data_IF_686864365065
#
_entry.id   IF_686864365065
#
_cell.length_a   1.000
_cell.length_b   1.000
_cell.length_c   1.000
_cell.angle_alpha   90.00
_cell.angle_beta   90.00
_cell.angle_gamma   90.00
#
_symmetry.space_group_name_H-M   'P 1'
#
loop_
_entity.id
_entity.type
_entity.pdbx_description
1 polymer ?
#
# COMPACT_ATOMS: atom_id res chain seq x y z
N UNK A 1 12.33 25.32 26.48
CA UNK A 1 12.06 23.54 26.98
C UNK A 1 12.43 22.38 26.19
N UNK A 2 12.98 21.96 25.87
CA UNK A 2 13.31 20.63 24.51
C UNK A 2 12.64 19.43 25.60
N UNK A 3 11.45 19.14 25.53
CA UNK A 3 11.46 17.77 26.10
C UNK A 3 11.32 16.53 25.47
N UNK A 4 12.18 16.72 24.12
CA UNK A 4 12.69 15.54 23.61
C UNK A 4 13.95 14.80 23.42
N UNK A 5 14.47 14.63 25.37
CA UNK A 5 15.62 14.73 25.34
C UNK A 5 15.80 12.91 25.56
N UNK A 6 15.75 11.74 25.34
CA UNK A 6 15.71 10.61 25.32
C UNK A 6 16.36 9.55 24.11
N UNK A 7 15.69 9.59 23.38
CA UNK A 7 16.43 8.85 22.10
C UNK A 7 17.09 9.21 20.97
N UNK A 8 18.34 8.86 20.78
CA UNK A 8 19.31 9.04 19.38
C UNK A 8 18.15 8.38 18.10
N UNK A 9 17.67 9.31 16.77
CA UNK A 9 16.78 9.46 16.18
C UNK A 9 17.99 8.37 14.86
N UNK A 10 18.02 7.24 14.54
CA UNK A 10 18.80 6.52 13.78
C UNK A 10 18.74 7.34 12.39
N UNK A 11 19.49 7.17 11.38
CA UNK A 11 19.42 7.78 9.89
C UNK A 11 18.86 6.76 9.22
N UNK A 12 17.89 7.13 8.25
CA UNK A 12 17.38 6.79 7.65
C UNK A 12 17.78 6.11 6.72
N UNK A 13 19.31 6.06 6.11
CA UNK A 13 19.98 5.78 5.06
C UNK A 13 20.14 4.06 4.89
N UNK A 14 20.03 3.66 3.30
CA UNK A 14 19.90 2.45 3.36
C UNK A 14 20.98 2.45 2.01
N UNK A 15 22.31 2.99 2.38
CA UNK A 15 23.27 2.69 1.73
C UNK A 15 23.49 3.25 -0.08
N UNK A 16 22.05 3.04 -0.65
CA UNK A 16 22.18 3.77 -2.05
C UNK A 16 21.93 5.45 -1.86
N UNK A 17 22.57 5.60 -2.43
CA UNK A 17 23.74 7.40 -2.95
C UNK A 17 23.13 8.13 -4.51
N UNK A 18 22.31 6.87 -4.70
CA UNK A 18 21.58 7.50 -6.17
C UNK A 18 20.22 8.80 -5.64
N UNK A 19 20.57 9.93 -6.92
CA UNK A 19 19.88 10.97 -6.96
C UNK A 19 18.61 10.49 -8.02
N UNK A 20 17.20 11.01 -7.84
CA UNK A 20 16.03 11.21 -8.19
C UNK A 20 16.24 12.52 -9.28
N UNK A 21 15.43 12.28 -10.32
CA UNK A 21 15.30 13.75 -11.29
C UNK A 21 14.94 14.89 -10.41
N UNK A 22 14.16 14.74 -9.12
CA UNK A 22 13.96 16.09 -8.31
C UNK A 22 14.82 16.42 -7.32
N UNK A 23 15.48 15.48 -7.42
CA UNK A 23 16.36 16.30 -6.71
C UNK A 23 16.75 15.28 -5.21
N UNK A 24 16.06 14.26 -5.03
CA UNK A 24 16.07 13.45 -4.11
C UNK A 24 16.58 12.16 -4.03
N UNK A 25 17.43 11.60 -2.67
CA UNK A 25 17.58 10.22 -2.59
C UNK A 25 17.00 9.18 -3.25
N UNK A 26 17.06 8.11 -4.13
CA UNK A 26 16.14 7.19 -4.31
C UNK A 26 15.65 5.90 -3.30
N UNK A 27 17.27 6.09 -2.44
CA UNK A 27 16.68 5.05 -1.20
C UNK A 27 15.87 5.43 -0.27
N UNK A 28 16.67 6.89 0.45
CA UNK A 28 16.44 7.14 1.87
C UNK A 28 15.63 8.22 1.86
N UNK A 29 15.34 9.24 0.35
CA UNK A 29 14.04 10.33 0.31
C UNK A 29 15.01 11.48 0.21
N UNK A 30 16.34 11.57 1.29
CA UNK A 30 16.97 12.57 1.82
C UNK A 30 17.30 13.60 0.87
N UNK A 31 16.95 15.06 1.05
CA UNK A 31 17.56 15.22 -0.15
C UNK A 31 19.06 16.10 -0.19
N UNK A 32 19.83 16.99 -0.97
CA UNK A 32 21.33 16.99 -0.74
C UNK A 32 21.49 17.71 0.64
N UNK A 33 21.14 18.73 1.30
CA UNK A 33 21.13 19.48 2.35
C UNK A 33 20.82 18.84 3.42
N UNK A 34 19.70 18.07 3.78
CA UNK A 34 19.48 17.19 4.64
C UNK A 34 20.60 16.09 5.06
N UNK A 35 21.16 15.61 3.67
CA UNK A 35 22.47 14.58 4.15
C UNK A 35 23.57 15.19 4.34
N UNK A 36 24.13 16.43 4.43
CA UNK A 36 24.79 17.28 4.37
C UNK A 36 24.90 17.73 5.82
N UNK A 37 23.53 18.16 6.42
CA UNK A 37 23.83 18.47 7.48
C UNK A 37 22.92 18.24 8.78
N UNK A 38 23.23 16.84 8.39
CA UNK A 38 22.06 15.65 9.52
C UNK A 38 23.26 15.81 10.62
N UNK A 39 23.89 15.98 10.40
CA UNK A 39 24.83 15.55 12.01
C UNK A 39 24.64 17.08 12.85
N UNK A 40 24.53 18.16 12.01
CA UNK A 40 24.08 19.63 12.44
C UNK A 40 22.93 19.56 13.33
N UNK A 41 21.65 18.79 12.92
CA UNK A 41 20.28 18.98 13.35
C UNK A 41 20.40 18.84 14.64
N UNK A 42 19.49 19.53 15.35
CA UNK A 42 18.64 19.03 16.60
C UNK A 42 17.92 17.64 16.44
N UNK A 43 17.78 16.87 17.62
CA UNK A 43 16.94 15.44 17.43
C UNK A 43 15.35 16.01 16.78
N UNK A 44 15.01 17.11 17.05
CA UNK A 44 13.27 17.48 17.02
C UNK A 44 13.76 17.60 15.07
N UNK A 45 14.90 18.29 14.84
CA UNK A 45 15.13 18.64 13.02
C UNK A 45 15.11 16.77 12.72
N UNK A 46 15.85 15.96 13.24
CA UNK A 46 16.06 15.26 12.60
C UNK A 46 14.90 14.06 12.45
N UNK A 47 13.90 14.12 13.71
CA UNK A 47 12.55 13.38 13.70
C UNK A 47 11.78 14.28 12.25
N UNK A 48 11.73 15.68 11.98
CA UNK A 48 11.06 16.05 11.06
C UNK A 48 11.81 15.58 9.46
N UNK A 49 12.91 15.65 9.84
CA UNK A 49 13.58 15.23 8.25
C UNK A 49 12.97 13.26 8.13
N UNK A 50 12.92 12.59 9.13
CA UNK A 50 12.54 11.04 9.05
C UNK A 50 11.00 10.99 8.74
N UNK A 51 10.08 12.17 9.21
CA UNK A 51 8.72 12.36 8.67
C UNK A 51 8.96 12.51 7.18
N UNK A 52 9.41 13.60 7.14
CA UNK A 52 9.32 14.12 5.81
C UNK A 52 9.68 13.21 4.29
N UNK A 53 10.75 12.29 4.82
CA UNK A 53 11.21 11.30 3.89
C UNK A 53 10.53 10.10 3.80
N UNK A 54 9.48 9.91 4.72
CA UNK A 54 8.26 9.02 4.73
C UNK A 54 6.97 9.25 4.01
N UNK A 55 6.84 10.80 4.18
CA UNK A 55 5.91 11.11 3.17
C UNK A 55 6.42 11.31 2.00
N UNK A 56 7.80 11.73 1.57
CA UNK A 56 7.76 11.65 0.17
C UNK A 56 7.54 10.01 -0.82
N UNK A 57 8.16 9.04 0.42
CA UNK A 57 8.28 7.85 0.08
C UNK A 57 6.74 7.48 -0.34
N UNK A 58 5.95 7.97 0.60
CA UNK A 58 4.50 7.05 0.20
C UNK A 58 3.63 8.16 -0.81
N UNK A 59 4.41 9.28 -0.86
CA UNK A 59 3.87 9.83 -2.64
C UNK A 59 4.19 9.21 -4.02
N UNK A 60 5.68 8.35 -4.16
CA UNK A 60 6.15 7.82 -4.70
C UNK A 60 5.25 6.49 -5.05
N UNK A 61 5.30 6.20 -3.92
CA UNK A 61 4.70 4.35 -3.97
C UNK A 61 2.92 4.31 -4.20
N UNK A 62 2.42 5.62 -4.08
CA UNK A 62 1.05 6.27 -4.60
C UNK A 62 0.84 6.57 -5.74
N UNK A 63 1.97 7.67 -6.28
CA UNK A 63 2.25 8.02 -7.67
C UNK A 63 2.45 6.01 -8.62
N UNK A 64 3.08 5.48 -7.92
CA UNK A 64 3.86 4.37 -9.11
C UNK A 64 2.23 3.14 -9.30
N UNK A 65 1.54 3.07 -7.56
CA UNK A 65 0.51 2.44 -8.18
C UNK A 65 -0.45 3.07 -9.12
N UNK A 66 -0.52 4.27 -8.91
CA UNK A 66 -1.50 4.64 -10.31
C UNK A 66 -1.31 4.56 -11.79
N UNK A 67 0.23 4.47 -11.78
CA UNK A 67 0.81 4.12 -12.76
C UNK A 67 0.31 2.77 -13.62
N UNK A 68 1.00 1.82 -12.51
CA UNK A 68 0.13 0.52 -12.99
C UNK A 68 -1.05 -0.04 -12.91
N UNK A 69 -2.10 0.83 -12.21
CA UNK A 69 -3.05 0.43 -12.72
C UNK A 69 -3.86 1.65 -13.73
N UNK A 70 -3.51 1.19 -14.94
CA UNK A 70 -4.37 1.65 -16.29
C UNK A 70 -5.65 0.81 -16.09
N UNK A 71 -6.94 1.58 -15.38
CA UNK A 71 -8.07 1.16 -15.73
C UNK A 71 -8.35 -0.13 -15.18
N UNK A 72 -8.43 -1.14 -14.18
CA UNK A 72 -8.95 -1.98 -14.21
C UNK A 72 -10.34 -1.91 -14.43
N UNK A 73 -11.02 -2.20 -15.44
CA UNK A 73 -12.20 -2.39 -16.20
C UNK A 73 -13.11 -2.27 -15.03
N UNK A 74 -14.74 -1.45 -15.03
CA UNK A 74 -14.69 -0.90 -14.72
C UNK A 74 -16.36 -2.57 -13.94
N UNK A 75 -15.92 -3.01 -13.34
CA UNK A 75 -16.39 -4.65 -12.96
C UNK A 75 -17.38 -3.46 -11.65
N UNK A 76 -18.86 -3.69 -11.90
CA UNK A 76 -19.64 -3.26 -11.16
C UNK A 76 -19.53 -4.05 -9.95
N UNK A 77 -19.90 -3.34 -8.94
CA UNK A 77 -19.30 -3.60 -7.34
C UNK A 77 -20.64 -4.53 -6.97
N UNK A 78 -20.57 -6.07 -6.79
CA UNK A 78 -21.39 -6.68 -6.25
C UNK A 78 -22.17 -5.80 -5.00
N UNK A 79 -23.71 -6.03 -5.50
CA UNK A 79 -24.64 -4.89 -4.80
C UNK A 79 -24.59 -5.15 -3.40
N UNK A 80 -24.26 -4.66 -2.60
CA UNK A 80 -23.79 -5.09 -0.48
C UNK A 80 -25.17 -5.46 -0.58
N UNK A 81 -25.43 -6.19 0.46
CA UNK A 81 -27.06 -6.44 1.03
C UNK A 81 -27.16 -5.46 1.97
N UNK A 82 -28.07 -4.68 1.72
CA UNK A 82 -28.70 -3.70 2.92
C UNK A 82 -28.93 -4.53 4.19
N UNK A 83 -27.84 -4.38 4.55
CA UNK A 83 -28.12 -5.17 6.60
C UNK A 83 -29.26 -5.12 7.29
N UNK A 84 -30.35 -3.87 6.98
CA UNK A 84 -31.42 -3.26 7.22
C UNK A 84 -32.82 -4.23 6.90
N UNK A 85 -32.34 -5.51 5.63
CA UNK A 85 -33.20 -5.95 4.95
C UNK A 85 -33.78 -7.29 6.07
N UNK A 86 -32.19 -7.54 6.15
CA UNK A 86 -32.09 -8.93 6.75
C UNK A 86 -32.43 -8.90 8.09
N UNK A 87 -32.78 -8.06 8.97
CA UNK A 87 -33.61 -7.89 10.49
C UNK A 87 -35.12 -7.45 10.70
N UNK A 88 -35.72 -8.21 9.39
CA UNK A 88 -37.08 -7.38 9.26
C UNK A 88 -37.73 -8.71 9.25
N UNK A 89 -37.21 -9.64 8.88
CA UNK A 89 -37.91 -11.10 8.80
C UNK A 89 -38.22 -12.01 9.82
N UNK A 90 -37.95 -11.82 11.10
CA UNK A 90 -38.40 -12.40 11.75
C UNK A 90 -39.90 -12.10 12.38
N UNK A 91 -40.88 -12.69 11.73
CA UNK A 91 -42.46 -12.66 12.20
C UNK A 91 -43.33 -13.37 10.71
N UNK A 92 -43.26 -14.44 10.62
CA UNK A 92 -44.02 -15.24 10.15
C UNK A 92 -44.07 -17.20 9.95
N UNK A 93 -44.61 -17.53 10.48
CA UNK A 93 -44.26 -19.43 11.45
C UNK A 93 -44.82 -20.46 9.76
N UNK A 94 -43.84 -21.20 9.57
CA UNK A 94 -44.35 -22.57 8.97
C UNK A 94 -44.29 -23.01 7.61
N UNK A 95 -43.60 -24.22 7.50
CA UNK A 95 -44.09 -25.26 6.86
C UNK A 95 -43.18 -25.93 5.84
N UNK A 96 -42.12 -27.19 6.07
CA UNK A 96 -41.93 -27.95 5.91
C UNK A 96 -41.66 -28.11 4.27
N UNK A 97 -40.83 -28.56 3.57
CA UNK A 97 -40.60 -29.73 3.12
C UNK A 97 -38.62 -30.39 2.70
N UNK A 98 -38.26 -31.27 2.97
CA UNK A 98 -37.66 -32.15 2.71
C UNK A 98 -37.16 -32.10 1.20
N UNK A 99 -35.64 -32.16 0.87
CA UNK A 99 -35.26 -32.49 -0.83
C UNK A 99 -33.89 -32.66 -1.23
N UNK A 100 -33.16 -33.82 -0.43
CA UNK A 100 -31.51 -33.81 -1.37
C UNK A 100 -32.17 -34.18 -2.53
N UNK A 101 -30.85 -34.65 -3.57
CA UNK A 101 -29.63 -34.63 -3.45
C UNK A 101 -28.91 -33.95 -4.48
N UNK A 102 -27.10 -34.33 -4.82
CA UNK A 102 -26.67 -34.45 -6.07
C UNK A 102 -26.11 -33.42 -6.86
N UNK A 103 -24.12 -33.39 -6.38
CA UNK A 103 -23.13 -33.87 -6.27
C UNK A 103 -22.26 -33.39 -7.50
N UNK A 104 -20.84 -33.53 -7.47
CA UNK A 104 -20.15 -33.46 -8.02
C UNK A 104 -19.42 -31.82 -8.28
N UNK A 105 -18.27 -31.31 -7.57
CA UNK A 105 -16.68 -32.16 -7.71
C UNK A 105 -16.09 -31.86 -9.25
N UNK A 106 -15.01 -30.64 -8.45
CA UNK A 106 -14.17 -30.12 -9.77
C UNK A 106 -13.25 -31.58 -9.83
N UNK A 107 -12.38 -31.30 -10.82
CA UNK A 107 -11.01 -30.91 -10.58
C UNK A 107 -10.14 -29.85 -11.87
N UNK A 108 -9.25 -29.21 -11.11
CA UNK A 108 -8.00 -27.70 -12.01
C UNK A 108 -7.68 -28.93 -13.19
N UNK A 109 -6.79 -27.80 -14.11
CA UNK A 109 -6.00 -27.70 -14.32
C UNK A 109 -5.10 -26.81 -15.04
N UNK A 110 -3.91 -26.81 -14.77
CA UNK A 110 -2.78 -25.67 -14.71
C UNK A 110 -2.61 -25.25 -15.93
N UNK A 111 -1.96 -24.26 -16.32
CA UNK A 111 -0.96 -24.21 -17.56
C UNK A 111 -0.24 -22.39 -17.33
N UNK A 112 1.12 -22.51 -16.53
CA UNK A 112 1.97 -21.26 -17.62
C UNK A 112 2.31 -22.11 -18.68
N UNK A 113 3.42 -21.10 -19.95
CA UNK A 113 3.54 -19.79 -19.06
C UNK A 113 3.78 -18.80 -21.02
N UNK A 114 4.13 -17.66 -20.49
CA UNK A 114 4.65 -17.01 -21.56
C UNK A 114 5.16 -15.64 -21.43
N UNK A 115 6.39 -15.14 -20.67
CA UNK A 115 6.64 -13.89 -20.98
C UNK A 115 6.98 -13.42 -22.06
N UNK A 116 6.43 -11.70 -22.28
CA UNK A 116 7.62 -11.04 -22.49
C UNK A 116 7.11 -9.05 -22.17
N UNK A 117 8.40 -9.00 -22.08
CA UNK A 117 8.42 -7.36 -21.87
C UNK A 117 8.96 -6.36 -21.01
N UNK A 118 10.43 -6.49 -20.74
CA UNK A 118 11.08 -6.11 -19.96
C UNK A 118 11.29 -4.34 -20.54
N UNK A 119 10.70 -3.47 -19.49
CA UNK A 119 10.60 -1.89 -19.18
C UNK A 119 11.59 -1.59 -18.96
N UNK A 120 12.70 -1.31 -19.29
CA UNK A 120 13.49 -0.37 -18.92
C UNK A 120 13.32 1.10 -18.37
N UNK A 121 13.27 1.43 -16.99
CA UNK A 121 12.80 2.82 -16.51
C UNK A 121 14.08 3.00 -15.11
N UNK A 122 15.16 3.18 -16.06
CA UNK A 122 16.00 3.90 -15.25
C UNK A 122 16.52 5.06 -15.75
#
# INVERSE_FOLDING_TARGET
MDQGEFFDIPSPCKRICELNNRGYCKGCFRSRDERLYWNQFSNFQKQLVVNLCEKRRLKVLAAKQAALQPAAIADPLPPQPDLFTALSETDTAATTNTGTPSAAAAPAAESKPAQPGQIDLF
#
